data_IF_901542258149
#
_entry.id   IF_901542258149
#
_cell.length_a   1.000
_cell.length_b   1.000
_cell.length_c   1.000
_cell.angle_alpha   90.00
_cell.angle_beta   90.00
_cell.angle_gamma   90.00
#
_symmetry.space_group_name_H-M   'P 1'
#
loop_
_entity.id
_entity.type
_entity.pdbx_description
1 polymer ?
#
# COMPACT_ATOMS: atom_id res chain seq x y z
N UNK A 1 34.49 30.71 26.03
CA UNK A 1 35.48 29.29 25.86
C UNK A 1 37.06 29.69 24.99
N UNK A 2 36.99 30.72 24.63
CA UNK A 2 38.21 31.96 23.59
C UNK A 2 37.96 31.09 22.16
N UNK A 3 37.17 30.39 21.36
CA UNK A 3 36.97 29.63 19.85
C UNK A 3 36.25 30.20 18.91
N UNK A 4 36.30 30.35 18.00
CA UNK A 4 35.99 31.39 16.71
C UNK A 4 35.02 30.46 15.91
N UNK A 5 33.35 30.45 16.45
CA UNK A 5 32.09 29.84 16.12
C UNK A 5 32.10 30.24 14.86
N UNK A 6 31.92 29.54 13.47
CA UNK A 6 30.74 30.24 12.12
C UNK A 6 30.29 29.38 11.64
N UNK A 7 28.55 30.31 11.85
CA UNK A 7 27.24 29.29 11.95
C UNK A 7 26.50 30.40 10.13
N UNK A 8 27.03 29.68 8.95
CA UNK A 8 26.25 29.70 8.11
C UNK A 8 24.85 29.15 7.99
N UNK A 9 24.07 29.76 7.26
CA UNK A 9 22.84 28.91 6.93
C UNK A 9 22.80 28.71 5.63
N UNK A 10 22.47 27.66 5.27
CA UNK A 10 21.47 27.22 3.71
C UNK A 10 20.32 26.40 3.74
N UNK A 11 19.18 27.02 2.70
CA UNK A 11 18.15 26.69 2.40
C UNK A 11 18.14 25.18 1.66
N UNK A 12 17.46 24.47 2.31
CA UNK A 12 17.31 23.14 1.59
C UNK A 12 15.88 23.40 0.69
N UNK A 13 15.90 23.40 -0.84
CA UNK A 13 14.65 23.80 -1.40
C UNK A 13 14.79 22.89 -2.59
N UNK A 14 14.88 21.15 -2.24
CA UNK A 14 14.90 20.06 -3.64
C UNK A 14 13.97 19.26 -2.62
N UNK A 15 13.13 18.39 -3.48
CA UNK A 15 12.44 17.81 -2.92
C UNK A 15 11.02 17.98 -3.36
N UNK A 16 9.74 17.30 -2.82
CA UNK A 16 8.50 17.07 -2.65
C UNK A 16 7.61 18.25 -2.29
N UNK A 17 8.08 18.69 -0.86
CA UNK A 17 7.55 19.55 -0.48
C UNK A 17 7.14 20.93 -0.75
N UNK A 18 7.82 21.65 -1.74
CA UNK A 18 7.62 23.10 -2.39
C UNK A 18 6.72 22.63 -3.75
N UNK A 19 7.18 21.57 -4.65
CA UNK A 19 6.84 21.17 -5.42
C UNK A 19 5.03 20.57 -5.10
N UNK A 20 4.89 19.66 -4.17
CA UNK A 20 3.21 19.85 -3.90
C UNK A 20 2.35 20.71 -3.75
N UNK A 21 2.72 21.66 -2.83
CA UNK A 21 2.61 22.80 -2.36
C UNK A 21 1.90 23.86 -3.61
N UNK A 22 2.94 23.90 -4.38
CA UNK A 22 2.36 24.52 -5.46
C UNK A 22 1.59 23.85 -6.76
N UNK A 23 1.72 22.76 -6.90
CA UNK A 23 0.94 21.62 -7.85
C UNK A 23 -0.36 21.78 -6.94
N UNK A 24 -0.43 22.01 -5.77
CA UNK A 24 -2.46 22.03 -5.09
C UNK A 24 -2.67 23.18 -5.49
N UNK A 25 -1.92 24.32 -5.47
CA UNK A 25 -2.18 25.45 -6.02
C UNK A 25 -2.44 25.64 -6.96
N UNK A 26 -2.23 25.44 -8.01
CA UNK A 26 -2.43 24.98 -9.17
C UNK A 26 -3.68 24.63 -9.41
N UNK A 27 -3.85 23.23 -8.93
CA UNK A 27 -5.46 22.42 -9.25
C UNK A 27 -6.50 23.61 -8.36
N UNK A 28 -6.08 24.24 -7.33
CA UNK A 28 -7.25 24.82 -6.74
C UNK A 28 -7.93 26.03 -7.09
N UNK A 29 -6.56 26.78 -7.91
CA UNK A 29 -7.06 27.65 -9.03
C UNK A 29 -7.85 27.43 -10.02
N UNK A 30 -7.17 26.35 -10.70
CA UNK A 30 -8.26 26.00 -11.80
C UNK A 30 -9.50 25.45 -11.49
N UNK A 31 -10.18 24.68 -10.00
CA UNK A 31 -11.22 24.49 -9.28
C UNK A 31 -11.97 26.02 -8.81
N UNK A 32 -11.35 27.20 -8.07
CA UNK A 32 -11.99 27.71 -7.48
C UNK A 32 -11.80 29.49 -8.24
N UNK A 33 -10.67 29.66 -9.69
CA UNK A 33 -10.30 30.95 -10.46
C UNK A 33 -9.45 31.15 -9.55
N UNK A 34 -8.35 32.31 -9.95
CA UNK A 34 -7.03 32.36 -9.49
C UNK A 34 -6.92 33.58 -8.32
N UNK A 35 -7.99 34.06 -7.73
CA UNK A 35 -8.49 34.61 -6.66
C UNK A 35 -8.79 33.53 -5.39
N UNK A 36 -9.03 32.33 -5.69
CA UNK A 36 -9.86 31.34 -5.12
C UNK A 36 -11.16 31.99 -4.23
N UNK A 37 -11.75 32.61 -5.34
CA UNK A 37 -13.48 32.92 -4.39
C UNK A 37 -14.27 32.11 -4.86
N UNK A 38 -14.45 31.17 -5.95
CA UNK A 38 -15.52 30.51 -5.96
C UNK A 38 -15.62 28.52 -5.27
N UNK A 39 -15.07 29.09 -3.85
CA UNK A 39 -14.92 27.76 -3.16
C UNK A 39 -16.16 27.51 -2.62
N UNK A 40 -16.98 26.38 -2.53
CA UNK A 40 -17.83 26.07 -2.29
C UNK A 40 -18.17 26.59 -0.93
N UNK A 41 -19.62 26.72 -0.36
CA UNK A 41 -19.81 26.79 1.15
C UNK A 41 -20.27 25.29 1.35
N UNK A 42 -19.36 25.05 1.98
CA UNK A 42 -19.86 23.23 2.57
C UNK A 42 -20.48 23.58 3.75
N UNK A 43 -21.61 23.37 4.07
CA UNK A 43 -22.33 23.01 5.55
C UNK A 43 -21.16 22.44 6.34
N UNK A 44 -20.95 22.78 7.55
CA UNK A 44 -20.13 21.93 8.75
C UNK A 44 -20.50 20.71 8.69
N UNK A 45 -20.30 19.60 7.93
CA UNK A 45 -20.10 18.26 7.70
C UNK A 45 -19.88 17.67 8.99
N UNK A 46 -20.05 17.20 10.10
CA UNK A 46 -19.59 16.48 11.38
C UNK A 46 -18.93 14.97 10.93
N UNK A 47 -19.29 14.80 9.99
CA UNK A 47 -19.09 13.25 9.12
C UNK A 47 -17.93 13.03 9.12
N UNK A 48 -16.95 14.03 8.24
CA UNK A 48 -15.34 14.12 8.92
C UNK A 48 -14.46 13.10 9.67
N UNK A 49 -15.56 13.39 10.87
CA UNK A 49 -14.48 12.73 12.17
C UNK A 49 -14.92 11.43 12.07
N UNK A 50 -16.08 10.67 11.68
CA UNK A 50 -16.16 9.50 11.76
C UNK A 50 -15.62 8.32 10.48
N UNK A 51 -15.44 9.11 9.51
CA UNK A 51 -14.63 8.57 8.49
C UNK A 51 -13.31 8.13 8.68
N UNK A 52 -12.25 8.69 9.27
CA UNK A 52 -11.07 8.99 9.79
C UNK A 52 -11.07 7.75 11.06
N UNK A 53 -12.26 7.18 11.68
CA UNK A 53 -12.14 6.23 12.81
C UNK A 53 -12.21 4.87 12.35
N UNK A 54 -13.15 5.06 11.21
CA UNK A 54 -13.35 3.64 10.28
C UNK A 54 -12.66 2.90 9.80
N UNK A 55 -11.54 3.45 8.57
CA UNK A 55 -10.25 2.72 8.40
C UNK A 55 -9.78 2.02 9.70
N UNK A 56 -10.31 0.44 9.10
CA UNK A 56 -10.36 -0.51 10.09
C UNK A 56 -8.83 -0.66 10.74
N UNK A 57 -8.16 -0.59 11.81
CA UNK A 57 -7.28 -1.17 12.32
C UNK A 57 -6.55 -2.43 11.98
N UNK A 58 -6.42 -2.47 10.76
CA UNK A 58 -5.14 -3.37 9.67
C UNK A 58 -4.50 -3.73 10.73
N UNK A 59 -3.88 -5.06 11.50
CA UNK A 59 -2.60 -5.10 12.64
C UNK A 59 -1.39 -5.15 11.32
N UNK A 60 -1.87 -5.22 10.37
CA UNK A 60 -1.07 -5.49 9.02
C UNK A 60 -0.31 -4.15 8.67
N UNK A 61 -1.32 -3.08 9.29
CA UNK A 61 -0.61 -1.70 8.63
C UNK A 61 0.37 -1.32 9.92
N UNK A 62 1.34 -1.92 9.51
CA UNK A 62 2.38 -0.31 10.84
C UNK A 62 1.81 0.70 10.84
N UNK A 63 1.16 1.28 12.10
CA UNK A 63 0.87 2.70 12.74
C UNK A 63 2.23 3.32 13.04
N UNK A 64 2.75 4.33 11.60
CA UNK A 64 4.03 4.81 12.43
C UNK A 64 3.27 6.44 12.62
N UNK A 65 4.17 6.79 13.12
CA UNK A 65 4.03 8.13 14.29
C UNK A 65 3.91 9.01 13.42
N UNK A 66 2.24 9.76 13.58
CA UNK A 66 1.93 10.92 12.50
C UNK A 66 3.16 11.69 12.30
N UNK A 67 3.60 12.00 10.43
CA UNK A 67 5.02 12.95 10.86
C UNK A 67 4.86 14.08 11.53
N UNK A 68 5.95 14.86 11.59
CA UNK A 68 5.87 15.84 12.41
C UNK A 68 5.32 17.37 11.31
N UNK A 69 5.10 17.16 9.98
CA UNK A 69 4.43 17.73 9.29
C UNK A 69 2.75 17.95 9.20
N UNK A 70 2.39 16.63 9.83
CA UNK A 70 0.91 16.21 10.26
C UNK A 70 0.64 16.71 11.62
N UNK A 71 1.81 16.98 12.28
CA UNK A 71 1.40 17.26 13.87
C UNK A 71 0.91 18.76 13.99
N UNK A 72 1.40 19.48 13.03
CA UNK A 72 1.08 21.23 12.75
C UNK A 72 -0.36 21.30 11.34
N UNK A 73 -1.32 20.74 12.00
CA UNK A 73 -2.82 21.20 11.44
C UNK A 73 -2.73 22.87 11.47
N UNK A 74 -2.68 23.40 10.73
CA UNK A 74 -3.01 24.36 10.08
C UNK A 74 -4.76 23.67 9.85
N UNK A 75 -5.53 25.34 10.35
CA UNK A 75 -6.92 24.57 9.76
C UNK A 75 -7.91 25.04 8.58
N UNK A 76 -6.65 25.09 7.47
CA UNK A 76 -7.03 25.28 6.22
C UNK A 76 -7.29 23.73 5.61
N UNK A 77 -7.98 23.26 5.04
CA UNK A 77 -8.49 22.29 4.21
C UNK A 77 -7.73 22.58 2.76
N UNK A 78 -7.42 23.90 2.30
CA UNK A 78 -7.13 24.10 0.90
C UNK A 78 -5.74 24.82 0.95
N UNK A 79 -4.78 24.38 0.24
CA UNK A 79 -3.30 25.40 0.28
C UNK A 79 -3.46 26.35 0.54
N UNK A 80 -4.22 26.97 -0.19
CA UNK A 80 -4.44 28.66 -0.38
C UNK A 80 -4.82 29.13 0.71
N UNK A 81 -5.49 28.40 1.61
CA UNK A 81 -6.06 29.06 2.90
C UNK A 81 -4.45 28.98 3.74
N UNK A 82 -4.44 27.77 3.87
CA UNK A 82 -3.01 27.79 4.86
C UNK A 82 -1.90 29.21 4.38
N UNK A 83 -1.75 29.50 3.04
CA UNK A 83 -1.34 30.20 2.82
C UNK A 83 -1.68 31.86 3.04
N UNK A 84 -3.29 32.14 3.33
CA UNK A 84 -3.71 33.11 3.51
C UNK A 84 -3.45 33.40 5.21
N UNK A 85 -3.50 32.32 6.11
CA UNK A 85 -3.17 32.20 7.37
C UNK A 85 -1.49 32.74 7.71
N UNK A 86 -0.62 32.57 7.25
CA UNK A 86 0.42 32.69 6.73
C UNK A 86 0.82 34.20 6.54
N UNK A 87 -0.47 35.21 6.37
CA UNK A 87 -0.44 36.48 5.95
C UNK A 87 -0.18 36.71 4.49
N UNK A 88 0.08 35.80 3.27
CA UNK A 88 0.08 36.57 2.47
C UNK A 88 -1.17 36.70 1.37
N UNK A 89 -1.03 38.22 1.06
CA UNK A 89 -2.28 39.02 0.20
C UNK A 89 -2.90 37.83 -0.58
N UNK A 90 -4.31 37.95 -0.93
CA UNK A 90 -4.75 36.77 -1.31
C UNK A 90 -4.66 36.78 -2.98
N UNK A 91 -4.61 37.75 -3.86
CA UNK A 91 -3.82 38.79 -4.93
C UNK A 91 -2.71 37.76 -5.22
N UNK A 92 -1.58 37.23 -3.95
CA UNK A 92 -0.41 36.98 -4.19
C UNK A 92 -0.35 35.36 -4.48
N UNK A 93 -1.03 35.19 -3.67
CA UNK A 93 -1.33 33.39 -3.69
C UNK A 93 -1.00 32.49 -5.12
N UNK A 94 -1.44 33.04 -6.17
CA UNK A 94 -1.69 32.39 -7.07
C UNK A 94 -0.04 32.01 -7.67
N UNK A 95 1.01 33.63 -7.51
CA UNK A 95 1.84 33.18 -7.57
C UNK A 95 2.69 32.11 -7.30
N UNK A 96 2.96 31.59 -6.01
CA UNK A 96 3.08 30.43 -5.63
C UNK A 96 2.76 29.38 -6.15
N UNK A 97 1.72 28.60 -7.10
CA UNK A 97 1.58 27.82 -7.92
C UNK A 97 2.90 27.62 -9.39
N UNK A 98 3.86 28.91 -8.96
CA UNK A 98 5.11 28.35 -9.67
C UNK A 98 6.08 28.11 -8.48
N UNK A 99 6.64 26.67 -8.44
CA UNK A 99 7.67 26.70 -6.84
C UNK A 99 8.86 27.42 -6.97
N UNK A 100 9.69 28.54 -7.81
CA UNK A 100 10.59 29.25 -8.25
C UNK A 100 10.14 30.35 -7.17
N UNK A 101 8.68 31.02 -7.53
CA UNK A 101 8.39 31.95 -6.23
C UNK A 101 8.31 31.97 -4.89
N UNK A 102 8.22 29.94 -4.41
CA UNK A 102 8.66 30.09 -2.90
C UNK A 102 9.83 30.34 -2.86
N UNK A 103 11.20 29.96 -3.44
CA UNK A 103 12.49 29.95 -3.43
C UNK A 103 13.41 31.78 -3.37
N UNK A 104 12.23 32.29 -4.22
CA UNK A 104 12.76 33.88 -4.05
C UNK A 104 12.01 34.56 -2.78
N UNK A 105 10.85 33.86 -2.16
CA UNK A 105 10.13 35.21 -1.61
C UNK A 105 10.19 34.36 -0.12
N UNK A 106 10.66 33.66 0.25
CA UNK A 106 10.88 32.37 1.57
C UNK A 106 11.71 33.00 2.30
N UNK A 107 13.29 32.42 1.89
CA UNK A 107 14.56 32.73 2.12
C UNK A 107 14.99 34.02 2.43
N UNK A 108 14.28 35.50 2.03
CA UNK A 108 14.41 36.72 2.44
C UNK A 108 13.72 36.96 3.80
N UNK A 109 12.90 36.68 4.07
CA UNK A 109 11.70 36.94 5.31
C UNK A 109 12.58 36.04 6.04
N UNK A 110 12.89 34.81 6.01
CA UNK A 110 13.81 33.95 7.35
C UNK A 110 15.11 34.86 7.03
N UNK A 111 15.88 35.51 6.53
CA UNK A 111 17.14 36.20 7.05
C UNK A 111 16.56 37.75 7.73
N UNK A 112 15.39 37.79 7.28
CA UNK A 112 14.87 39.23 8.37
C UNK A 112 14.05 38.64 9.56
N UNK A 113 13.45 37.57 10.02
CA UNK A 113 13.01 37.28 11.17
C UNK A 113 14.56 36.70 11.73
N UNK A 114 15.06 36.11 11.24
CA UNK A 114 16.60 35.73 12.24
C UNK A 114 17.70 36.77 12.92
N UNK A 115 17.23 37.95 11.56
CA UNK A 115 18.18 38.97 12.20
C UNK A 115 17.42 39.96 13.14
N UNK A 116 16.30 40.02 12.88
CA UNK A 116 15.51 40.37 14.23
C UNK A 116 15.37 39.88 15.49
N UNK A 117 15.25 38.67 15.51
CA UNK A 117 15.48 37.87 16.93
C UNK A 117 16.81 38.10 17.13
N UNK A 118 17.89 38.10 16.28
CA UNK A 118 19.43 38.70 17.04
C UNK A 118 20.46 37.26 16.60
N UNK A 119 19.69 36.11 16.02
CA UNK A 119 20.82 35.63 15.31
C UNK A 119 21.79 36.06 14.84
N UNK A 120 23.04 35.45 15.53
CA UNK A 120 24.09 35.77 14.56
C UNK A 120 24.77 34.88 13.33
N UNK A 121 23.89 34.91 12.27
CA UNK A 121 24.23 33.64 11.02
C UNK A 121 25.34 34.67 9.88
N UNK A 122 26.21 34.11 9.71
CA UNK A 122 26.85 34.52 8.43
C UNK A 122 26.03 34.23 7.21
N UNK A 123 25.31 35.35 6.81
CA UNK A 123 24.31 35.40 5.58
C UNK A 123 25.74 35.87 4.58
N UNK A 124 26.70 35.94 4.00
CA UNK A 124 27.42 36.25 3.06
C UNK A 124 27.37 34.28 2.49
N UNK A 125 27.33 33.40 3.51
CA UNK A 125 27.61 31.88 3.12
C UNK A 125 26.34 31.46 3.40
N UNK A 126 25.55 32.24 2.70
CA UNK A 126 23.79 31.53 2.42
C UNK A 126 23.77 31.25 1.06
N UNK A 127 23.41 29.98 1.07
CA UNK A 127 22.63 29.59 -0.44
C UNK A 127 21.37 28.54 -0.09
N UNK A 128 21.17 28.45 -1.53
CA UNK A 128 19.95 27.68 -2.16
C UNK A 128 20.41 26.57 -2.26
N UNK A 129 19.59 25.07 -2.49
CA UNK A 129 19.83 24.21 -2.82
C UNK A 129 18.95 23.68 -4.14
N UNK A 130 19.38 24.48 -5.51
CA UNK A 130 18.64 23.88 -6.51
C UNK A 130 20.02 24.50 -7.88
N UNK A 131 19.16 23.94 -8.92
CA UNK A 131 20.01 24.82 -9.73
C UNK A 131 19.74 26.49 -10.59
N UNK A 132 18.70 26.57 -9.47
CA UNK A 132 18.34 28.11 -9.50
C UNK A 132 19.72 28.68 -8.77
N UNK A 133 20.36 27.93 -8.06
CA UNK A 133 22.28 28.75 -7.71
C UNK A 133 22.90 27.81 -8.75
N UNK A 134 23.49 28.37 -9.28
CA UNK A 134 24.52 27.64 -10.55
C UNK A 134 25.31 27.68 -10.22
N UNK A 135 26.03 27.44 -8.98
CA UNK A 135 27.13 27.52 -8.35
C UNK A 135 27.05 25.75 -7.50
N UNK A 136 25.84 26.01 -6.91
CA UNK A 136 25.61 24.84 -6.07
C UNK A 136 25.16 23.82 -7.12
N UNK A 137 24.61 23.98 -8.43
CA UNK A 137 24.83 23.44 -9.29
C UNK A 137 25.78 22.74 -9.95
N UNK A 138 26.66 23.47 -9.96
CA UNK A 138 28.42 23.15 -10.39
C UNK A 138 28.83 22.13 -9.54
N UNK A 139 29.14 22.56 -8.23
CA UNK A 139 29.04 21.91 -7.22
C UNK A 139 29.10 20.02 -6.99
N UNK A 140 27.44 20.05 -7.33
CA UNK A 140 26.77 19.13 -6.68
C UNK A 140 27.37 17.79 -8.57
N UNK A 141 27.36 18.64 -9.70
CA UNK A 141 28.36 17.53 -11.00
C UNK A 141 29.62 17.50 -10.35
N UNK A 142 30.18 18.18 -9.79
CA UNK A 142 31.71 18.26 -9.71
C UNK A 142 32.05 16.81 -9.09
N UNK A 143 30.88 16.82 -7.86
CA UNK A 143 31.12 15.61 -6.84
C UNK A 143 30.78 14.53 -6.95
N UNK A 144 29.73 14.55 -7.94
CA UNK A 144 29.15 12.99 -8.57
C UNK A 144 29.81 12.73 -9.60
N UNK A 145 31.03 13.43 -10.44
CA UNK A 145 32.14 13.26 -11.59
C UNK A 145 33.15 12.88 -10.72
N UNK A 146 33.39 12.99 -9.90
CA UNK A 146 34.67 12.94 -8.92
C UNK A 146 34.12 11.23 -8.51
N UNK A 147 32.69 10.87 -7.94
CA UNK A 147 32.34 10.02 -7.23
C UNK A 147 32.64 8.74 -7.87
N UNK A 148 31.96 9.37 -9.35
CA UNK A 148 32.15 8.35 -10.73
C UNK A 148 32.92 7.60 -10.98
N UNK A 149 34.06 8.65 -11.16
CA UNK A 149 35.67 8.09 -11.42
C UNK A 149 36.58 7.51 -10.67
N UNK A 150 35.82 7.53 -9.20
CA UNK A 150 36.22 7.32 -8.08
C UNK A 150 35.87 5.28 -8.26
N UNK A 151 34.63 5.25 -8.44
CA UNK A 151 34.14 3.52 -8.70
C UNK A 151 33.09 3.84 -7.28
N UNK A 152 32.95 5.00 -6.55
CA UNK A 152 32.15 4.81 -5.78
C UNK A 152 30.51 4.67 -5.68
N UNK A 153 30.38 4.95 -6.70
CA UNK A 153 28.75 5.18 -7.09
C UNK A 153 28.34 4.20 -8.58
N UNK A 154 27.55 3.36 -8.68
CA UNK A 154 26.88 2.64 -9.41
C UNK A 154 25.23 3.38 -9.80
N UNK A 155 25.17 3.00 -11.46
CA UNK A 155 23.94 3.29 -11.31
C UNK A 155 22.97 1.88 -10.90
N UNK A 156 21.74 2.12 -10.64
CA UNK A 156 21.15 0.71 -10.21
C UNK A 156 19.50 1.17 -9.70
N UNK A 157 19.09 0.28 -9.55
CA UNK A 157 17.60 0.32 -9.27
C UNK A 157 17.26 0.01 -8.10
N UNK A 158 16.39 0.75 -6.94
CA UNK A 158 15.96 0.52 -5.54
C UNK A 158 13.97 0.56 -5.28
N UNK A 159 13.72 0.19 -4.90
CA UNK A 159 12.60 0.24 -5.01
C UNK A 159 12.00 1.26 -3.67
N UNK A 160 11.08 2.45 -3.69
CA UNK A 160 10.41 3.44 -3.28
C UNK A 160 8.87 3.56 -3.26
N UNK A 161 8.83 4.41 -2.23
CA UNK A 161 7.07 4.79 -2.51
C UNK A 161 6.94 5.80 -3.15
N UNK A 162 6.28 5.72 -4.45
CA UNK A 162 5.54 6.35 -5.23
C UNK A 162 4.50 7.17 -5.18
N UNK A 163 4.34 8.42 -5.33
CA UNK A 163 3.12 8.76 -5.88
C UNK A 163 2.30 9.20 -7.36
N UNK A 164 1.43 8.14 -7.44
CA UNK A 164 1.07 8.31 -8.99
C UNK A 164 0.55 9.51 -9.08
N UNK A 165 -0.27 10.65 -8.28
CA UNK A 165 -0.73 11.70 -7.84
C UNK A 165 -0.01 12.80 -8.74
N UNK A 166 1.35 12.70 -8.19
CA UNK A 166 2.39 13.89 -8.14
C UNK A 166 3.37 13.29 -9.34
N UNK A 167 3.69 12.27 -9.52
CA UNK A 167 4.06 11.62 -10.58
C UNK A 167 5.91 11.51 -10.13
N UNK A 168 6.07 11.10 -8.69
CA UNK A 168 7.62 11.27 -8.39
C UNK A 168 7.28 10.35 -6.99
N UNK A 169 8.96 9.86 -6.72
CA UNK A 169 8.94 8.85 -5.40
C UNK A 169 8.72 10.59 -4.35
N UNK A 170 8.60 9.63 -3.10
CA UNK A 170 8.08 10.08 -1.61
C UNK A 170 8.84 9.86 -0.87
N UNK A 171 9.58 10.62 -0.06
CA UNK A 171 10.59 10.14 1.16
C UNK A 171 9.40 10.41 2.38
N UNK A 172 10.10 9.75 3.22
CA UNK A 172 9.16 9.93 4.83
C UNK A 172 8.71 11.51 5.07
N UNK A 173 9.54 12.50 5.40
CA UNK A 173 9.18 13.66 6.02
C UNK A 173 8.48 14.05 4.75
N UNK A 174 8.20 13.96 2.98
CA UNK A 174 7.25 14.19 2.51
C UNK A 174 5.88 13.76 2.83
N UNK A 175 5.69 13.07 3.27
CA UNK A 175 3.90 12.06 3.47
C UNK A 175 3.33 12.89 4.60
N UNK A 176 2.51 12.98 4.81
CA UNK A 176 1.47 13.78 5.35
C UNK A 176 0.65 12.73 6.71
N UNK A 177 1.14 11.26 6.16
CA UNK A 177 1.25 10.37 7.23
C UNK A 177 1.81 8.71 6.90
N UNK A 178 2.55 7.72 7.12
CA UNK A 178 3.11 6.96 6.82
C UNK A 178 4.61 6.79 7.35
N UNK A 179 5.30 7.92 8.00
CA UNK A 179 6.51 8.42 8.58
C UNK A 179 7.52 6.78 9.15
N UNK A 180 8.08 6.64 8.34
CA UNK A 180 8.84 5.29 8.84
C UNK A 180 8.35 3.86 8.02
N UNK A 181 7.45 4.22 7.36
CA UNK A 181 6.80 2.85 6.69
C UNK A 181 7.50 2.78 5.54
N UNK A 182 8.00 0.94 5.40
CA UNK A 182 9.11 0.68 4.51
C UNK A 182 8.11 -0.43 3.23
N UNK A 183 9.02 -0.49 2.13
CA UNK A 183 8.75 -1.77 1.80
C UNK A 183 8.21 -2.93 1.93
N UNK A 184 7.01 -3.26 2.47
CA UNK A 184 6.77 -5.12 2.51
C UNK A 184 7.19 -6.12 1.43
N UNK A 185 7.77 -7.03 2.58
CA UNK A 185 8.25 -8.23 1.45
C UNK A 185 6.91 -9.38 1.44
N UNK A 186 6.41 -9.70 0.61
CA UNK A 186 4.83 -10.93 0.32
C UNK A 186 5.63 -11.89 -0.92
N UNK A 187 5.28 -12.83 -0.09
CA UNK A 187 5.73 -14.05 -0.93
C UNK A 187 4.52 -14.69 -1.53
N UNK A 188 4.90 -14.86 -2.40
CA UNK A 188 3.89 -15.31 -3.81
C UNK A 188 3.70 -16.63 -3.77
N UNK A 189 2.40 -17.31 -3.22
CA UNK A 189 2.40 -18.74 -3.06
C UNK A 189 1.54 -19.08 -4.55
N UNK A 190 2.58 -19.67 -5.59
CA UNK A 190 1.69 -20.40 -6.35
C UNK A 190 0.67 -21.60 -6.27
N UNK A 191 -0.21 -21.28 -6.67
CA UNK A 191 -1.45 -22.17 -6.25
C UNK A 191 -2.12 -22.99 -7.66
N UNK A 192 -1.39 -24.00 -8.02
CA UNK A 192 -1.73 -25.27 -9.11
C UNK A 192 -3.35 -25.10 -9.27
N UNK A 193 -4.03 -24.89 -10.53
CA UNK A 193 -4.97 -25.08 -11.03
C UNK A 193 -4.81 -26.70 -11.83
N UNK A 194 -5.84 -27.37 -11.16
CA UNK A 194 -5.85 -29.07 -11.36
C UNK A 194 -7.23 -28.70 -12.26
N UNK A 195 -8.19 -28.32 -12.45
CA UNK A 195 -9.06 -28.33 -12.80
C UNK A 195 -9.80 -26.58 -12.72
N UNK A 196 -10.47 -26.47 -13.84
CA UNK A 196 -11.16 -25.03 -13.43
C UNK A 196 -12.74 -25.55 -13.25
N UNK A 197 -13.30 -24.93 -12.59
CA UNK A 197 -15.17 -24.74 -12.62
C UNK A 197 -15.73 -24.65 -13.68
N UNK A 198 -16.63 -25.43 -14.39
CA UNK A 198 -17.24 -25.05 -15.95
C UNK A 198 -17.38 -23.84 -16.16
N UNK A 199 -17.74 -22.61 -16.14
CA UNK A 199 -17.79 -21.59 -16.87
C UNK A 199 -16.66 -20.97 -16.99
N UNK A 200 -15.85 -21.03 -15.68
CA UNK A 200 -14.28 -20.77 -16.32
C UNK A 200 -13.63 -21.84 -17.03
N UNK A 201 -13.42 -23.06 -17.53
CA UNK A 201 -13.32 -24.18 -18.24
C UNK A 201 -13.59 -23.82 -19.61
N UNK A 202 -15.17 -23.11 -19.65
CA UNK A 202 -15.58 -23.07 -21.25
C UNK A 202 -14.21 -21.42 -21.66
N UNK A 203 -14.44 -21.00 -20.92
CA UNK A 203 -13.54 -19.27 -21.35
C UNK A 203 -12.31 -19.24 -21.45
N UNK A 204 -11.55 -20.49 -21.20
CA UNK A 204 -10.12 -20.71 -21.13
C UNK A 204 -9.85 -21.62 -22.07
N UNK A 205 -10.67 -22.61 -22.36
CA UNK A 205 -10.97 -23.41 -23.51
C UNK A 205 -11.06 -22.78 -25.10
N UNK A 206 -11.74 -21.70 -24.87
CA UNK A 206 -12.04 -20.79 -25.99
C UNK A 206 -11.15 -19.79 -26.36
N UNK A 207 -10.03 -19.57 -25.70
CA UNK A 207 -9.29 -18.32 -25.29
C UNK A 207 -7.90 -19.06 -26.87
N UNK A 208 -8.04 -19.20 -27.57
CA UNK A 208 -6.86 -19.37 -29.08
C UNK A 208 -5.59 -18.71 -28.48
N UNK A 209 -5.13 -17.88 -27.73
CA UNK A 209 -4.36 -17.03 -26.93
C UNK A 209 -3.59 -17.33 -25.59
N UNK A 210 -4.19 -18.66 -25.49
CA UNK A 210 -3.53 -19.43 -24.13
C UNK A 210 -2.80 -20.50 -24.57
N UNK A 211 -1.43 -21.11 -24.36
CA UNK A 211 -1.04 -22.15 -24.77
C UNK A 211 -1.34 -22.81 -23.54
N UNK A 212 -1.87 -24.47 -23.99
CA UNK A 212 -2.41 -25.66 -23.28
C UNK A 212 -1.41 -26.03 -22.94
N UNK A 213 -0.09 -25.95 -23.19
CA UNK A 213 0.97 -26.57 -22.34
C UNK A 213 1.66 -26.48 -20.75
N UNK A 214 1.32 -24.80 -21.14
CA UNK A 214 1.56 -24.06 -19.97
C UNK A 214 0.80 -24.19 -18.63
N UNK A 215 0.93 -24.27 -17.59
CA UNK A 215 0.77 -24.25 -16.35
C UNK A 215 -0.02 -23.34 -15.65
N UNK A 216 -0.75 -22.98 -15.34
CA UNK A 216 -2.02 -22.07 -14.58
C UNK A 216 -2.25 -21.61 -13.50
N UNK A 217 -1.65 -20.95 -12.81
CA UNK A 217 -1.38 -20.68 -11.41
C UNK A 217 -2.34 -19.97 -10.58
N UNK A 218 -3.10 -19.84 -9.84
CA UNK A 218 -3.84 -18.88 -8.60
C UNK A 218 -2.63 -18.63 -7.89
N UNK A 219 -2.10 -16.75 -8.01
CA UNK A 219 -1.05 -16.38 -7.46
C UNK A 219 -1.47 -15.92 -5.71
N UNK A 220 -1.36 -16.37 -4.80
CA UNK A 220 -1.74 -16.00 -3.66
C UNK A 220 -0.92 -14.90 -2.90
N UNK A 221 -1.16 -13.72 -2.25
CA UNK A 221 0.42 -13.06 -1.28
C UNK A 221 -0.07 -13.31 0.04
N UNK A 222 1.39 -13.75 0.76
CA UNK A 222 1.20 -13.94 2.15
C UNK A 222 2.55 -13.19 2.60
N UNK A 223 2.65 -12.99 4.00
CA UNK A 223 3.48 -12.22 4.64
C UNK A 223 3.80 -13.41 5.86
N UNK A 224 3.21 -14.64 6.11
CA UNK A 224 3.11 -15.95 6.43
C UNK A 224 3.65 -17.45 6.00
N UNK A 225 4.48 -17.49 5.01
CA UNK A 225 4.27 -18.56 4.49
C UNK A 225 4.51 -20.04 5.04
N UNK A 226 5.03 -19.83 6.07
CA UNK A 226 5.16 -21.07 7.42
C UNK A 226 3.85 -21.39 7.41
N UNK A 227 2.40 -20.83 7.71
CA UNK A 227 1.05 -21.47 7.56
C UNK A 227 1.11 -22.07 6.41
N UNK A 228 1.54 -22.46 5.40
CA UNK A 228 0.87 -23.18 4.11
C UNK A 228 0.31 -24.65 4.04
N UNK A 229 1.35 -24.54 5.35
CA UNK A 229 1.06 -26.50 5.84
C UNK A 229 -0.24 -27.15 6.14
N UNK A 230 -1.49 -25.79 6.70
CA UNK A 230 -2.34 -25.73 7.39
C UNK A 230 -3.60 -25.12 6.26
N UNK A 231 -3.05 -24.66 4.68
CA UNK A 231 -3.84 -24.86 4.05
C UNK A 231 -5.30 -25.50 3.60
N UNK A 232 -6.73 -25.28 3.61
CA UNK A 232 -7.56 -25.83 3.77
C UNK A 232 -8.38 -25.35 2.31
N UNK A 233 -8.15 -24.46 1.79
CA UNK A 233 -8.77 -23.87 -0.06
C UNK A 233 -8.46 -22.41 0.14
N UNK A 234 -8.34 -22.07 -1.00
CA UNK A 234 -8.17 -20.49 -1.70
C UNK A 234 -9.24 -19.64 -1.95
N UNK A 235 -9.62 -18.60 -1.30
CA UNK A 235 -10.31 -18.14 -1.40
C UNK A 235 -9.81 -16.62 -2.76
N UNK A 236 -11.46 -16.38 -3.19
CA UNK A 236 -11.12 -15.53 -4.06
C UNK A 236 -12.98 -14.92 -4.23
N UNK A 237 -12.58 -13.32 -4.35
CA UNK A 237 -14.17 -12.73 -4.35
C UNK A 237 -15.07 -12.63 -5.62
N UNK A 238 -15.73 -13.21 -5.53
CA UNK A 238 -16.86 -13.54 -6.93
C UNK A 238 -17.42 -11.92 -7.58
N UNK A 239 -17.00 -10.95 -6.45
CA UNK A 239 -17.12 -9.22 -7.47
C UNK A 239 -16.10 -9.06 -8.07
N UNK A 240 -14.68 -9.31 -8.00
CA UNK A 240 -13.39 -8.97 -8.40
C UNK A 240 -13.23 -9.65 -9.83
N UNK A 241 -12.93 -9.33 -10.91
CA UNK A 241 -12.34 -9.45 -12.14
C UNK A 241 -10.81 -9.81 -12.07
N UNK A 242 -10.57 -10.82 -12.48
CA UNK A 242 -9.10 -12.05 -12.30
C UNK A 242 -8.68 -11.71 -14.05
N UNK A 243 -7.23 -11.02 -14.06
CA UNK A 243 -6.54 -11.87 -15.53
C UNK A 243 -5.98 -12.82 -15.20
N UNK A 244 -5.68 -13.52 -16.45
CA UNK A 244 -4.83 -14.67 -16.70
C UNK A 244 -3.45 -13.88 -17.57
N UNK A 245 -2.39 -13.94 -16.81
CA UNK A 245 -1.36 -12.91 -17.36
C UNK A 245 -0.62 -14.08 -17.61
N UNK A 246 0.00 -13.75 -19.19
CA UNK A 246 2.10 -14.65 -19.09
C UNK A 246 3.07 -14.29 -18.33
N UNK A 247 3.14 -15.16 -17.41
CA UNK A 247 4.65 -14.44 -16.44
C UNK A 247 5.77 -15.55 -17.38
N UNK A 248 5.94 -16.23 -18.46
CA UNK A 248 6.70 -16.78 -19.02
C UNK A 248 6.50 -18.13 -19.31
N UNK A 249 6.87 -18.81 -18.04
CA UNK A 249 7.02 -20.31 -17.75
C UNK A 249 5.71 -21.00 -17.37
N UNK A 250 4.98 -19.83 -17.02
CA UNK A 250 3.63 -20.45 -16.51
C UNK A 250 2.42 -19.13 -16.79
N UNK A 251 1.42 -19.43 -16.60
CA UNK A 251 0.20 -18.38 -16.73
C UNK A 251 -0.23 -18.00 -14.98
N UNK A 252 -0.31 -16.59 -14.33
CA UNK A 252 -0.88 -16.43 -13.50
C UNK A 252 -2.18 -15.74 -13.31
N UNK A 253 -3.06 -16.12 -12.82
CA UNK A 253 -4.41 -15.99 -11.88
C UNK A 253 -4.12 -14.92 -11.14
N UNK A 254 -4.67 -13.50 -11.28
CA UNK A 254 -4.28 -12.19 -9.81
C UNK A 254 -5.48 -11.25 -10.42
N UNK A 255 -5.51 -10.08 -9.95
CA UNK A 255 -5.83 -8.73 -9.85
C UNK A 255 -4.46 -8.35 -10.69
N UNK A 256 -5.17 -7.11 -12.40
CA UNK A 256 -4.35 -6.65 -13.04
C UNK A 256 -3.57 -5.32 -12.31
N UNK A 257 -4.08 -5.11 -10.72
CA UNK A 257 -2.96 -4.05 -10.08
C UNK A 257 -2.05 -4.89 -9.99
N UNK A 258 -2.34 -6.61 -8.99
CA UNK A 258 -1.35 -7.09 -8.68
C UNK A 258 -0.08 -7.44 -9.81
N UNK A 259 -0.79 -7.98 -10.72
CA UNK A 259 0.53 -8.04 -11.93
C UNK A 259 0.97 -7.15 -12.77
N UNK A 260 0.14 -5.72 -12.64
CA UNK A 260 1.63 -4.26 -12.60
C UNK A 260 2.90 -4.77 -11.64
N UNK A 261 2.00 -4.77 -10.24
CA UNK A 261 3.59 -4.79 -9.69
C UNK A 261 4.36 -5.61 -9.77
N UNK A 262 4.00 -6.97 -9.78
CA UNK A 262 4.96 -8.11 -10.49
C UNK A 262 5.52 -7.77 -11.85
N UNK A 263 5.00 -7.06 -12.73
CA UNK A 263 5.97 -6.89 -13.45
C UNK A 263 7.13 -5.53 -13.48
N UNK A 264 6.66 -4.56 -12.47
CA UNK A 264 7.59 -3.93 -12.39
C UNK A 264 9.05 -4.85 -11.11
N UNK A 265 8.85 -5.70 -10.33
CA UNK A 265 9.23 -6.05 -9.55
C UNK A 265 10.24 -7.19 -10.19
N UNK A 266 10.30 -7.45 -11.82
CA UNK A 266 10.83 -8.31 -12.76
C UNK A 266 10.37 -9.93 -12.15
N UNK A 267 9.47 -10.22 -11.93
CA UNK A 267 8.65 -11.20 -11.83
C UNK A 267 8.01 -11.63 -12.81
N UNK A 268 8.11 -11.30 -13.96
CA UNK A 268 7.44 -11.32 -15.80
C UNK A 268 8.39 -11.16 -16.18
N UNK A 269 8.33 -11.72 -17.70
CA UNK A 269 9.44 -11.02 -18.91
C UNK A 269 9.47 -9.80 -19.06
N UNK A 270 8.12 -9.15 -19.36
CA UNK A 270 8.24 -8.00 -19.80
C UNK A 270 8.01 -6.99 -18.87
N UNK A 271 8.76 -6.15 -18.38
CA UNK A 271 9.09 -5.07 -16.98
C UNK A 271 7.69 -3.88 -17.70
N UNK A 272 6.71 -3.78 -17.21
CA UNK A 272 5.78 -2.54 -16.86
C UNK A 272 4.82 -3.10 -18.15
N UNK A 273 4.86 -4.68 -18.79
CA UNK A 273 3.32 -4.88 -19.50
C UNK A 273 2.54 -6.09 -18.32
N UNK A 274 1.72 -6.09 -18.48
CA UNK A 274 0.19 -6.07 -17.37
C UNK A 274 -1.11 -6.44 -18.43
N UNK A 275 -0.85 -6.57 -19.52
CA UNK A 275 -2.22 -7.29 -20.22
C UNK A 275 -2.52 -8.14 -20.02
N UNK A 276 -3.87 -8.75 -19.81
CA UNK A 276 -4.49 -9.55 -19.57
C UNK A 276 -4.76 -10.68 -20.47
N UNK A 277 -4.24 -11.75 -21.01
CA UNK A 277 -4.83 -12.37 -21.72
C UNK A 277 -6.34 -12.80 -22.39
N UNK A 278 -6.52 -13.41 -20.67
CA UNK A 278 -8.03 -13.13 -20.34
C UNK A 278 -8.85 -12.82 -18.89
N UNK A 279 -9.52 -12.23 -19.06
CA UNK A 279 -10.62 -11.33 -17.76
C UNK A 279 -11.53 -12.58 -17.62
N UNK A 280 -11.63 -12.74 -16.14
CA UNK A 280 -12.86 -13.70 -15.72
C UNK A 280 -13.45 -13.21 -14.16
N UNK A 281 -14.66 -13.81 -13.88
CA UNK A 281 -15.11 -13.17 -12.87
C UNK A 281 -14.95 -14.19 -12.07
N UNK A 282 -14.57 -13.43 -10.55
CA UNK A 282 -14.07 -14.49 -9.56
C UNK A 282 -15.37 -15.68 -9.38
N UNK A 283 -16.50 -15.07 -9.58
CA UNK A 283 -17.54 -15.65 -9.37
C UNK A 283 -17.96 -17.43 -10.35
N UNK A 284 -16.71 -17.41 -11.56
CA UNK A 284 -16.41 -18.16 -12.25
C UNK A 284 -16.03 -19.61 -12.00
N UNK A 285 -14.48 -19.20 -11.33
CA UNK A 285 -13.78 -19.92 -10.49
C UNK A 285 -14.13 -20.09 -9.17
N UNK A 286 -15.06 -20.03 -8.45
CA UNK A 286 -15.75 -21.06 -7.45
C UNK A 286 -15.96 -22.81 -8.02
N UNK A 287 -15.57 -23.48 -7.02
CA UNK A 287 -15.54 -25.19 -7.33
C UNK A 287 -14.53 -25.71 -7.71
N UNK A 288 -12.94 -24.29 -8.47
CA UNK A 288 -12.16 -24.94 -9.26
C UNK A 288 -10.86 -25.34 -8.34
N UNK A 289 -10.76 -27.08 -8.79
CA UNK A 289 -9.92 -27.55 -8.23
C UNK A 289 -8.68 -27.24 -8.35
N UNK A 290 -7.55 -27.38 -6.67
CA UNK A 290 -6.23 -26.41 -7.00
C UNK A 290 -5.20 -27.30 -5.77
N UNK A 291 -3.77 -27.15 -6.34
CA UNK A 291 -2.70 -27.85 -5.49
C UNK A 291 -2.52 -26.83 -4.72
N UNK A 292 -2.49 -27.09 -3.98
CA UNK A 292 -1.18 -25.72 -2.97
C UNK A 292 0.03 -26.61 -2.76
N UNK A 293 1.20 -25.75 -3.06
CA UNK A 293 2.19 -26.78 -2.23
C UNK A 293 2.21 -26.34 -0.68
N UNK A 294 3.04 -27.20 -0.29
CA UNK A 294 2.98 -28.17 0.82
C UNK A 294 2.17 -28.31 2.02
N UNK A 295 0.78 -27.48 1.14
CA UNK A 295 -0.62 -28.35 2.05
C UNK A 295 -0.56 -30.15 2.12
N UNK A 296 -1.24 -29.88 3.53
CA UNK A 296 -1.66 -31.35 3.24
C UNK A 296 -2.72 -32.42 2.89
N UNK A 297 -3.36 -31.26 2.22
CA UNK A 297 -4.70 -31.76 1.62
C UNK A 297 -3.80 -31.92 -0.06
N UNK A 298 -4.01 -33.06 -0.03
CA UNK A 298 -3.84 -32.91 -1.79
C UNK A 298 -4.52 -32.13 -3.08
N UNK A 299 -6.08 -32.04 -2.90
CA UNK A 299 -6.62 -31.15 -3.16
C UNK A 299 -7.83 -30.21 -2.76
N UNK A 300 -7.47 -29.20 -3.02
CA UNK A 300 -8.42 -27.97 -2.53
C UNK A 300 -9.09 -27.40 -3.56
N UNK A 301 -10.17 -26.53 -3.07
CA UNK A 301 -10.81 -25.53 -3.46
C UNK A 301 -10.70 -24.06 -3.56
N UNK A 302 -11.37 -23.41 -4.61
CA UNK A 302 -11.51 -21.89 -4.86
C UNK A 302 -13.05 -22.00 -4.36
N UNK A 303 -13.11 -21.06 -3.39
CA UNK A 303 -14.23 -20.40 -2.47
C UNK A 303 -14.64 -19.10 -2.48
N UNK A 304 -15.42 -18.49 -2.34
CA UNK A 304 -15.77 -17.36 -1.96
C UNK A 304 -15.63 -16.70 -1.31
N UNK A 305 -15.07 -15.30 -1.13
CA UNK A 305 -15.03 -14.84 -0.05
C UNK A 305 -14.96 -13.07 0.07
N UNK A 306 -16.19 -12.66 0.25
CA UNK A 306 -16.82 -11.04 -0.19
C UNK A 306 -15.75 -10.23 0.42
N UNK A 307 -14.86 -10.42 1.53
CA UNK A 307 -14.14 -9.94 2.16
C UNK A 307 -12.49 -9.13 1.06
N UNK A 308 -12.21 -10.40 0.22
CA UNK A 308 -11.24 -10.02 -0.55
C UNK A 308 -11.04 -8.46 -1.65
N UNK A 309 -10.47 -7.90 -1.22
CA UNK A 309 -10.78 -6.53 -1.91
C UNK A 309 -9.48 -6.80 -2.62
N UNK A 310 -9.85 -5.97 -4.66
CA UNK A 310 -9.04 -6.00 -5.67
C UNK A 310 -7.50 -5.52 -5.38
N UNK A 311 -7.72 -4.20 -4.43
CA UNK A 311 -6.43 -3.13 -4.79
C UNK A 311 -5.22 -3.33 -3.38
N UNK A 312 -5.60 -4.77 -2.51
CA UNK A 312 -4.93 -5.72 -1.76
C UNK A 312 -4.28 -6.54 -2.21
N UNK A 313 -3.12 -6.97 -1.79
CA UNK A 313 -1.88 -8.28 -2.18
C UNK A 313 -2.47 -8.73 -3.75
N UNK A 314 -2.57 -9.93 -4.10
CA UNK A 314 -3.00 -10.11 -5.07
C UNK A 314 -4.59 -10.20 -5.63
N UNK A 315 -5.33 -10.15 -4.41
CA UNK A 315 -7.00 -10.78 -4.71
C UNK A 315 -7.52 -12.16 -4.54
N UNK A 316 -5.71 -12.56 -4.16
CA UNK A 316 -6.06 -14.38 -4.00
C UNK A 316 -5.48 -14.98 -2.21
N UNK A 317 -6.66 -15.22 -1.60
CA UNK A 317 -6.27 -15.72 -0.30
C UNK A 317 -5.96 -17.06 0.03
N UNK A 318 -4.96 -17.50 0.71
CA UNK A 318 -5.09 -18.37 1.36
C UNK A 318 -5.59 -18.77 2.35
N UNK A 319 -6.32 -20.07 2.41
CA UNK A 319 -7.30 -19.91 3.85
C UNK A 319 -6.57 -21.09 4.71
N UNK A 320 -6.23 -20.15 5.71
CA UNK A 320 -5.89 -21.11 7.46
C UNK A 320 -6.62 -20.84 8.56
N UNK A 321 -7.18 -21.85 8.36
CA UNK A 321 -8.43 -21.94 9.49
C UNK A 321 -7.76 -21.92 10.90
N UNK A 322 -6.64 -22.89 11.09
CA UNK A 322 -5.86 -22.76 12.79
C UNK A 322 -5.67 -21.80 12.96
N UNK A 323 -4.74 -20.74 12.42
CA UNK A 323 -4.49 -19.68 12.84
C UNK A 323 -4.68 -17.98 12.51
N UNK A 324 -5.32 -17.99 11.39
CA UNK A 324 -6.42 -17.25 10.88
C UNK A 324 -7.97 -16.90 11.41
N UNK A 325 -7.82 -16.16 12.20
CA UNK A 325 -9.63 -16.01 12.32
C UNK A 325 -10.74 -15.81 11.79
N UNK A 326 -9.89 -14.55 10.73
CA UNK A 326 -10.69 -14.42 9.58
C UNK A 326 -11.31 -15.31 8.84
N UNK A 327 -9.92 -16.27 8.33
CA UNK A 327 -10.45 -17.38 7.48
C UNK A 327 -11.63 -18.48 8.38
N UNK A 328 -11.25 -18.86 9.76
CA UNK A 328 -12.05 -20.00 10.48
C UNK A 328 -13.10 -19.07 10.64
N UNK A 329 -13.45 -17.84 10.61
CA UNK A 329 -15.25 -17.57 10.67
C UNK A 329 -15.88 -17.73 9.12
N UNK A 330 -14.80 -17.29 8.03
CA UNK A 330 -14.94 -17.78 6.79
C UNK A 330 -15.39 -18.90 6.53
N UNK A 331 -14.74 -19.95 6.74
CA UNK A 331 -14.78 -21.02 6.37
C UNK A 331 -16.05 -21.85 7.78
N UNK A 332 -16.41 -21.39 8.49
CA UNK A 332 -17.19 -21.86 9.44
C UNK A 332 -18.79 -21.35 8.58
N UNK A 333 -18.67 -20.32 8.64
CA UNK A 333 -20.17 -19.23 7.85
C UNK A 333 -20.53 -20.06 6.19
N UNK A 334 -19.28 -20.63 5.94
CA UNK A 334 -19.76 -21.44 4.18
C UNK A 334 -20.19 -22.84 4.72
N UNK A 335 -19.44 -23.22 5.54
CA UNK A 335 -19.84 -24.46 6.63
C UNK A 335 -21.26 -24.65 6.68
N UNK A 336 -21.61 -23.26 7.42
CA UNK A 336 -23.36 -23.39 7.63
C UNK A 336 -24.07 -23.11 6.47
N UNK A 337 -23.86 -22.42 5.33
CA UNK A 337 -24.58 -22.00 4.35
C UNK A 337 -24.50 -22.62 3.35
N UNK A 338 -24.00 -23.51 3.42
CA UNK A 338 -23.32 -24.16 1.65
C UNK A 338 -24.26 -23.19 0.30
N UNK A 339 -25.04 -23.72 0.41
CA UNK A 339 -26.45 -23.25 -0.75
C UNK A 339 -26.51 -21.53 -0.69
N UNK A 340 -26.52 -20.88 0.29
CA UNK A 340 -26.28 -19.23 0.28
C UNK A 340 -25.23 -18.69 -0.67
N UNK A 341 -24.33 -19.67 -0.41
CA UNK A 341 -22.99 -19.27 -1.29
C UNK A 341 -22.62 -19.53 -2.92
N UNK A 342 -23.81 -20.73 -2.86
CA UNK A 342 -23.46 -21.39 -4.32
C UNK A 342 -22.75 -22.63 -4.15
N UNK A 343 -22.29 -23.14 -3.05
CA UNK A 343 -20.84 -23.87 -3.28
C UNK A 343 -21.77 -25.06 -2.38
N UNK A 344 -20.99 -26.53 -2.94
CA UNK A 344 -21.30 -27.78 -2.25
C UNK A 344 -20.66 -28.27 -1.01
N UNK A 345 -21.46 -28.87 -0.04
CA UNK A 345 -21.08 -28.91 1.29
C UNK A 345 -19.74 -29.98 1.05
N UNK A 346 -19.52 -30.51 0.67
CA UNK A 346 -18.10 -31.43 0.10
C UNK A 346 -16.75 -30.75 -0.22
N UNK A 347 -17.17 -29.24 -0.59
CA UNK A 347 -16.33 -28.82 -1.14
C UNK A 347 -15.21 -28.16 0.19
N UNK A 348 -16.20 -27.97 1.31
CA UNK A 348 -15.76 -27.51 2.58
C UNK A 348 -15.18 -28.12 3.75
N UNK A 349 -15.20 -29.57 3.28
CA UNK A 349 -15.78 -30.27 4.68
C UNK A 349 -14.20 -30.45 5.18
N UNK A 350 -12.89 -30.00 4.95
CA UNK A 350 -11.69 -29.90 5.74
C UNK A 350 -11.75 -29.06 6.65
N UNK A 351 -11.10 -29.91 7.97
CA UNK A 351 -10.80 -29.62 9.05
C UNK A 351 -9.57 -28.45 9.52
N UNK A 352 -9.71 -27.67 10.30
CA UNK A 352 -8.55 -27.04 10.31
C UNK A 352 -7.44 -27.66 10.92
N UNK A 353 -6.37 -27.26 10.06
CA UNK A 353 -4.90 -28.36 10.66
C UNK A 353 -3.97 -27.82 11.64
N UNK A 354 -3.69 -28.28 12.50
CA UNK A 354 -2.66 -27.87 13.84
C UNK A 354 -0.80 -27.04 12.95
N UNK A 355 -0.95 -26.20 12.77
CA UNK A 355 0.69 -26.18 12.73
C UNK A 355 1.83 -25.35 13.61
N UNK A 356 0.88 -24.27 14.47
CA UNK A 356 1.65 -23.62 15.51
C UNK A 356 0.89 -23.80 16.71
N UNK A 357 1.94 -24.03 17.87
CA UNK A 357 1.06 -24.38 19.38
C UNK A 357 1.74 -23.28 19.84
N UNK A 358 0.53 -22.72 20.65
CA UNK A 358 0.92 -21.68 21.64
C UNK A 358 0.14 -21.89 22.98
N UNK A 359 0.99 -21.56 24.24
CA UNK A 359 1.00 -21.93 25.58
C UNK A 359 -0.59 -21.58 26.18
N UNK A 360 -0.75 -20.48 25.65
CA UNK A 360 -1.84 -20.22 26.18
C UNK A 360 -3.70 -20.38 25.55
N UNK A 361 -3.63 -20.67 24.10
CA UNK A 361 -4.60 -20.85 23.18
C UNK A 361 -4.69 -22.38 22.29
N UNK A 362 -3.39 -23.50 22.80
CA UNK A 362 -3.13 -24.52 21.73
C UNK A 362 -3.22 -24.50 20.69
N UNK A 363 -3.15 -25.62 19.81
CA UNK A 363 -2.43 -25.54 18.59
C UNK A 363 -3.89 -24.85 17.35
N UNK A 364 -5.11 -24.60 17.93
CA UNK A 364 -6.13 -24.13 16.95
C UNK A 364 -6.44 -22.49 17.36
N UNK A 365 -5.39 -21.49 17.73
CA UNK A 365 -5.55 -20.43 17.88
C UNK A 365 -6.66 -19.88 17.59
N UNK A 366 -6.26 -19.42 15.77
CA UNK A 366 -7.53 -18.89 15.48
C UNK A 366 -9.56 -19.32 15.94
N UNK A 367 -9.44 -20.59 16.15
CA UNK A 367 -10.81 -20.89 16.92
C UNK A 367 -10.81 -20.36 18.51
N UNK A 368 -10.08 -20.42 19.23
CA UNK A 368 -9.69 -20.49 21.13
C UNK A 368 -9.77 -18.49 20.95
N UNK A 369 -9.65 -17.78 20.32
CA UNK A 369 -9.33 -16.07 19.91
C UNK A 369 -10.75 -15.95 20.02
N UNK A 370 -11.47 -16.61 18.67
CA UNK A 370 -12.51 -16.08 18.18
C UNK A 370 -13.88 -16.71 19.25
N UNK A 371 -13.89 -17.71 20.08
CA UNK A 371 -14.51 -17.88 21.01
C UNK A 371 -14.70 -17.33 22.07
N UNK A 372 -13.04 -16.91 22.62
CA UNK A 372 -13.01 -15.77 23.81
C UNK A 372 -13.69 -14.32 23.65
N UNK A 373 -13.78 -14.22 22.26
CA UNK A 373 -14.07 -13.16 21.85
C UNK A 373 -15.99 -12.99 21.61
N UNK A 374 -16.56 -13.88 21.54
CA UNK A 374 -17.88 -14.18 21.82
C UNK A 374 -18.45 -14.18 19.55
N UNK A 375 -17.36 -14.28 18.80
CA UNK A 375 -17.18 -13.79 17.05
C UNK A 375 -18.19 -15.14 16.79
N UNK A 376 -19.21 -14.51 16.52
CA UNK A 376 -20.68 -15.53 15.66
C UNK A 376 -20.53 -15.69 14.20
N UNK A 377 -19.77 -14.11 13.19
CA UNK A 377 -20.02 -14.05 12.17
C UNK A 377 -18.38 -13.30 11.16
N UNK A 378 -18.18 -13.76 9.95
CA UNK A 378 -17.27 -13.37 9.31
C UNK A 378 -17.72 -11.38 9.41
N UNK A 379 -18.71 -10.97 10.08
CA UNK A 379 -19.39 -9.49 9.30
C UNK A 379 -19.17 -8.88 10.88
N UNK A 380 -18.10 -9.55 12.23
CA UNK A 380 -18.38 -8.55 13.51
C UNK A 380 -16.45 -8.66 12.99
N UNK A 381 -16.58 -7.50 12.28
CA UNK A 381 -15.01 -7.11 11.75
C UNK A 381 -14.43 -6.26 12.84
N UNK A 382 -14.78 -6.10 14.00
CA UNK A 382 -14.12 -5.06 14.90
C UNK A 382 -13.62 -6.24 15.89
N UNK A 383 -14.54 -7.18 16.15
CA UNK A 383 -13.98 -8.10 16.99
C UNK A 383 -13.05 -9.11 16.45
N UNK A 384 -13.03 -9.31 15.17
CA UNK A 384 -11.84 -10.20 14.76
C UNK A 384 -10.92 -9.55 14.30
N UNK A 385 -10.99 -7.85 14.06
CA UNK A 385 -9.70 -7.58 13.99
C UNK A 385 -8.95 -7.56 15.64
N UNK A 386 -9.73 -7.56 16.40
CA UNK A 386 -8.75 -7.83 17.52
C UNK A 386 -8.27 -9.18 17.94
N UNK A 387 -8.91 -9.88 17.53
CA UNK A 387 -8.67 -11.70 17.22
C UNK A 387 -7.29 -11.81 16.49
N UNK A 388 -7.72 -11.10 15.53
CA UNK A 388 -6.52 -11.56 14.40
C UNK A 388 -5.36 -10.61 15.03
N UNK A 389 -5.16 -9.67 16.00
CA UNK A 389 -3.98 -9.26 16.51
C UNK A 389 -3.55 -9.84 17.92
N UNK A 390 -4.24 -10.77 18.36
CA UNK A 390 -4.12 -11.38 19.37
C UNK A 390 -3.54 -12.74 18.62
N UNK A 391 -4.16 -13.65 18.07
CA UNK A 391 -3.62 -14.68 17.26
C UNK A 391 -2.34 -14.22 16.64
N UNK A 392 -2.18 -13.08 15.85
CA UNK A 392 -0.50 -12.64 14.82
C UNK A 392 0.21 -12.66 15.88
N UNK A 393 0.08 -12.19 17.30
CA UNK A 393 0.93 -11.56 18.18
C UNK A 393 1.44 -13.12 18.52
N UNK A 394 0.44 -13.61 19.54
CA UNK A 394 1.16 -14.66 19.97
C UNK A 394 1.38 -16.05 19.07
N UNK A 395 0.90 -16.09 17.86
CA UNK A 395 1.64 -17.29 17.24
C UNK A 395 3.12 -16.74 16.41
N UNK A 396 3.52 -15.56 16.37
CA UNK A 396 4.72 -14.91 16.01
C UNK A 396 5.97 -14.91 17.08
N UNK A 397 5.46 -14.14 18.20
CA UNK A 397 6.70 -14.24 19.52
C UNK A 397 6.51 -15.38 20.48
N UNK A 398 5.14 -16.38 20.75
CA UNK A 398 5.32 -17.90 21.62
C UNK A 398 4.58 -18.60 21.18
N UNK A 399 4.30 -19.19 20.11
CA UNK A 399 4.05 -20.10 19.28
C UNK A 399 5.26 -21.08 18.73
N UNK A 400 5.41 -22.62 18.38
CA UNK A 400 6.11 -23.42 18.79
C UNK A 400 5.86 -24.45 17.41
#
# INVERSE_FOLDING_TARGET
NGKRALFPLGFHCTGMPILACADKLKRESEMFGNNFLNVPVEEDEEESKEEIKQESEDVTKFKAKKSKAAAKKGRGKYQFEIMLQLGIPREEVIQFADPQYWLNYFPPLCEQDCTSFGARIDWRRSFITTDMNPYYDAFIRWQMNKLKALGKIKFGERYTIYSEKDGQACMDHDRQSGEGVTPQEYIGIKIEVTEFAPEAKKIVDSSDALDKSKKIYFVAATLRPETMYGQTCCFVSPKIEYGIFDAGDAYYITTERAFKNMSYQKLTPKRGYYKPIVTISGKHFIGSKIHAPLAAYEELRILPMETVIANKGTGVVTCVPSNSPDDYMTTKDLQHKPEYYGIEADWIKHEPIPIINTEKYGDLIAKAVCEENKIKSPKDTNQLAEAKKIAYKEDYYTGT
#
